data_IF_305537689557
#
_entry.id   IF_305537689557
#
_cell.length_a   1.000
_cell.length_b   1.000
_cell.length_c   1.000
_cell.angle_alpha   90.00
_cell.angle_beta   90.00
_cell.angle_gamma   90.00
#
_symmetry.space_group_name_H-M   'P 1'
#
loop_
_entity.id
_entity.type
_entity.pdbx_description
1 polymer ?
#
# COMPACT_ATOMS: atom_id res chain seq x y z
N UNK A 1 -3.54 14.83 14.31
CA UNK A 1 -2.13 13.32 14.05
C UNK A 1 -1.57 12.85 12.77
N UNK A 2 -0.66 13.51 12.50
CA UNK A 2 0.76 13.52 11.78
C UNK A 2 1.35 12.74 12.48
N UNK A 3 1.92 11.50 11.55
CA UNK A 3 3.65 11.17 12.12
C UNK A 3 3.61 9.79 11.09
N UNK A 4 3.07 9.57 9.98
CA UNK A 4 3.72 8.54 8.86
C UNK A 4 4.72 9.03 7.91
N UNK A 5 4.45 10.19 7.33
CA UNK A 5 5.21 10.68 6.31
C UNK A 5 6.96 10.74 6.80
N UNK A 6 7.57 10.48 8.44
CA UNK A 6 8.79 10.65 8.56
C UNK A 6 9.53 8.79 8.54
N UNK A 7 9.08 7.12 8.10
CA UNK A 7 9.04 6.24 8.29
C UNK A 7 9.91 6.06 6.59
N UNK A 8 11.30 6.02 6.40
CA UNK A 8 11.35 5.81 5.00
C UNK A 8 11.88 4.06 4.45
N UNK A 9 10.36 3.90 4.62
CA UNK A 9 9.98 2.65 4.21
C UNK A 9 9.55 2.65 2.29
N UNK A 10 10.72 1.71 1.72
CA UNK A 10 10.58 2.04 0.15
C UNK A 10 9.55 1.02 -0.05
N UNK A 11 7.76 1.19 -0.56
CA UNK A 11 7.12 1.01 -1.07
C UNK A 11 7.16 0.07 -2.73
N UNK A 12 7.36 -0.96 -2.75
CA UNK A 12 7.43 -1.32 -4.24
C UNK A 12 6.53 -2.23 -4.93
N UNK A 13 5.17 -1.22 -5.30
CA UNK A 13 4.21 -2.10 -5.91
C UNK A 13 4.32 -2.92 -7.19
N UNK A 14 3.41 -3.46 -7.46
CA UNK A 14 3.83 -4.86 -8.76
C UNK A 14 2.45 -4.11 -9.38
N UNK A 15 2.54 -4.24 -10.84
CA UNK A 15 1.43 -4.59 -11.88
C UNK A 15 0.30 -4.71 -11.35
N UNK A 16 0.25 -5.94 -10.42
CA UNK A 16 -1.05 -6.03 -10.23
C UNK A 16 -1.54 -5.52 -8.93
N UNK A 17 -0.81 -5.35 -8.08
CA UNK A 17 -2.00 -4.38 -7.72
C UNK A 17 -1.50 -2.77 -7.77
N UNK A 18 -0.83 -2.50 -8.90
CA UNK A 18 -1.46 -1.24 -9.55
C UNK A 18 -2.70 -1.46 -10.53
N UNK A 19 -2.80 -2.11 -11.28
CA UNK A 19 -4.18 -2.39 -11.37
C UNK A 19 -5.05 -2.18 -10.79
N UNK A 20 -5.31 -3.39 -9.52
CA UNK A 20 -6.74 -3.20 -8.42
C UNK A 20 -6.58 -2.06 -7.77
N UNK A 21 -5.30 -1.46 -7.65
CA UNK A 21 -5.56 -0.01 -7.34
C UNK A 21 -6.23 0.97 -7.67
N UNK A 22 -5.54 0.68 -9.46
CA UNK A 22 -6.41 1.59 -10.47
C UNK A 22 -8.14 1.30 -10.33
N UNK A 23 -8.07 0.06 -10.27
CA UNK A 23 -10.06 -0.30 -10.58
C UNK A 23 -10.54 0.14 -9.17
N UNK A 24 -10.07 0.27 -8.37
CA UNK A 24 -10.43 0.57 -6.95
C UNK A 24 -10.68 1.72 -6.54
N UNK A 25 -9.32 3.14 -7.08
CA UNK A 25 -9.18 4.25 -6.35
C UNK A 25 -9.60 5.09 -7.81
N UNK A 26 -9.48 4.58 -9.54
CA UNK A 26 -9.59 5.68 -10.46
C UNK A 26 -11.42 5.99 -10.21
N UNK A 27 -11.15 6.66 -9.89
CA UNK A 27 -12.38 8.10 -9.77
C UNK A 27 -12.71 8.54 -11.00
N UNK A 28 -13.50 8.39 -12.40
CA UNK A 28 -13.54 9.11 -13.58
C UNK A 28 -13.42 10.40 -13.39
N UNK A 29 -14.18 10.96 -12.16
CA UNK A 29 -14.16 12.57 -12.10
C UNK A 29 -13.40 12.66 -11.63
N UNK A 30 -12.03 12.64 -10.65
CA UNK A 30 -11.03 13.07 -10.03
C UNK A 30 -9.77 12.11 -10.63
N UNK A 31 -9.44 11.81 -11.43
CA UNK A 31 -8.53 11.37 -11.99
C UNK A 31 -7.58 10.67 -11.28
N UNK A 32 -6.11 10.14 -11.85
CA UNK A 32 -5.47 9.15 -10.49
C UNK A 32 -5.28 9.78 -8.68
N UNK A 33 -5.61 11.29 -8.23
CA UNK A 33 -5.68 11.91 -7.04
C UNK A 33 -6.20 11.13 -5.90
N UNK A 34 -7.29 10.67 -6.24
CA UNK A 34 -7.78 9.31 -4.71
C UNK A 34 -7.04 8.11 -4.90
N UNK A 35 -6.27 7.55 -6.14
CA UNK A 35 -4.72 6.58 -5.69
C UNK A 35 -4.25 6.47 -4.96
N UNK A 36 -3.60 7.73 -4.76
CA UNK A 36 -2.66 7.74 -3.51
C UNK A 36 -3.47 7.63 -2.35
N UNK A 37 -4.64 7.89 -1.97
CA UNK A 37 -5.42 7.98 -0.83
C UNK A 37 -5.52 6.58 -0.29
N UNK A 38 -6.03 5.63 -1.46
CA UNK A 38 -6.21 4.28 -1.41
C UNK A 38 -5.50 3.74 -0.80
N UNK A 39 -4.13 3.97 -1.71
CA UNK A 39 -2.63 3.09 -1.71
C UNK A 39 -2.55 3.18 0.01
N UNK A 40 -2.43 4.78 0.36
CA UNK A 40 -2.50 4.82 1.97
C UNK A 40 -3.20 4.43 2.44
N UNK A 41 -4.48 4.37 2.38
CA UNK A 41 -5.62 3.15 3.81
C UNK A 41 -5.27 1.70 3.11
N UNK A 42 -5.17 1.19 2.48
CA UNK A 42 -4.76 -0.01 1.78
C UNK A 42 -3.52 -0.73 2.31
N UNK A 43 -2.71 0.28 2.00
CA UNK A 43 -1.19 -0.34 2.47
C UNK A 43 -0.33 0.10 3.57
N UNK A 44 -0.82 1.80 3.80
CA UNK A 44 -0.17 2.71 5.10
C UNK A 44 -0.60 2.07 6.28
N UNK A 45 -2.12 1.58 6.38
CA UNK A 45 -2.89 0.99 7.64
C UNK A 45 -2.40 -0.01 8.20
N UNK A 46 -2.24 -0.86 6.97
CA UNK A 46 -1.77 -2.34 7.14
C UNK A 46 -0.47 -2.77 7.81
N UNK A 47 0.48 -1.40 7.19
CA UNK A 47 1.52 -1.83 7.05
C UNK A 47 2.15 -1.20 8.26
N UNK A 48 1.67 -0.05 9.02
CA UNK A 48 1.72 0.26 10.05
C UNK A 48 1.40 -1.04 11.43
N UNK A 49 0.19 -2.02 11.49
CA UNK A 49 -0.21 -2.89 11.70
C UNK A 49 1.26 -3.89 12.08
N UNK A 50 1.68 -4.47 11.05
CA UNK A 50 2.70 -4.95 10.46
C UNK A 50 4.24 -4.48 11.19
N UNK A 51 4.73 -2.77 11.07
CA UNK A 51 5.79 -2.38 11.66
C UNK A 51 5.79 -2.46 13.38
N UNK A 52 4.24 -2.43 13.84
CA UNK A 52 4.14 -2.70 15.49
C UNK A 52 4.39 -3.82 15.81
N UNK A 53 3.54 -4.97 15.10
CA UNK A 53 4.00 -6.27 15.27
C UNK A 53 5.37 -7.05 15.23
N UNK A 54 6.23 -5.51 14.34
CA UNK A 54 7.70 -5.96 14.12
C UNK A 54 8.11 -6.69 12.91
N UNK A 55 7.39 -7.48 12.33
CA UNK A 55 7.37 -7.63 11.04
C UNK A 55 8.18 -7.06 9.81
N UNK A 56 7.72 -5.36 9.96
CA UNK A 56 8.40 -4.87 9.02
C UNK A 56 9.13 -3.65 9.56
N UNK A 57 10.59 -3.35 9.39
CA UNK A 57 11.30 -2.48 9.77
C UNK A 57 11.83 -1.45 9.34
N UNK A 58 11.91 0.39 10.06
CA UNK A 58 11.99 1.67 9.34
C UNK A 58 13.44 1.05 8.36
N UNK A 59 13.83 1.45 7.15
CA UNK A 59 14.44 1.38 6.28
C UNK A 59 13.92 0.02 5.65
N UNK A 60 13.05 -0.79 5.43
CA UNK A 60 12.83 -1.86 5.08
C UNK A 60 12.01 -1.84 3.47
N UNK A 61 12.58 -2.56 2.78
CA UNK A 61 11.89 -2.38 1.37
C UNK A 61 10.93 -3.28 1.29
N UNK A 62 9.30 -2.87 1.01
CA UNK A 62 8.29 -3.51 1.32
C UNK A 62 7.64 -3.61 -0.13
N UNK A 63 7.75 -5.20 -0.65
CA UNK A 63 7.15 -5.18 -2.01
C UNK A 63 5.73 -5.99 -1.66
N UNK A 64 4.93 -5.18 -2.20
CA UNK A 64 3.51 -5.13 -1.80
C UNK A 64 2.97 -5.59 -3.13
N UNK A 65 1.88 -6.83 -3.09
CA UNK A 65 1.46 -7.43 -4.68
C UNK A 65 -0.10 -7.94 -4.41
N UNK A 66 -0.59 -8.50 -5.17
CA UNK A 66 -2.14 -8.74 -5.30
C UNK A 66 -2.38 -9.88 -5.84
N UNK A 67 -3.02 -10.63 -4.86
CA UNK A 67 -3.14 -12.75 -4.86
C UNK A 67 -4.43 -12.02 -5.34
N UNK A 68 -4.60 -12.29 -6.91
CA UNK A 68 -5.92 -12.65 -7.49
C UNK A 68 -6.99 -13.69 -7.07
N UNK A 69 -6.55 -14.67 -6.73
CA UNK A 69 -6.98 -15.82 -6.10
C UNK A 69 -7.71 -15.51 -4.91
N UNK A 70 -7.53 -15.10 -4.33
CA UNK A 70 -7.59 -14.47 -2.67
C UNK A 70 -8.25 -13.21 -2.59
N UNK A 71 -7.97 -12.50 -3.72
CA UNK A 71 -8.66 -10.87 -3.95
C UNK A 71 -8.11 -10.27 -2.87
N UNK A 72 -7.12 -10.21 -2.27
CA UNK A 72 -6.51 -9.77 -1.28
C UNK A 72 -5.02 -9.25 -1.37
N UNK A 73 -4.75 -8.02 -1.05
CA UNK A 73 -3.36 -7.17 -1.52
C UNK A 73 -2.26 -8.10 -0.25
N UNK A 74 -0.97 -8.28 -0.47
CA UNK A 74 0.05 -9.16 0.29
C UNK A 74 0.85 -8.59 0.23
N UNK A 75 1.79 -8.45 1.55
CA UNK A 75 3.06 -7.74 1.87
C UNK A 75 4.22 -8.94 1.78
N UNK A 76 5.31 -8.64 1.34
CA UNK A 76 6.36 -8.95 1.58
C UNK A 76 7.67 -7.94 1.59
N UNK A 77 8.71 -8.36 2.88
CA UNK A 77 9.82 -7.80 2.65
C UNK A 77 11.12 -8.71 2.25
#
# INVERSE_FOLDING_TARGET
>A
QRRLAEKKIELVLSEKVKKYLAEKGYDPVYGARPLKRTIQKLVENPLAGEIIAGEIKEEDGVKIDYNDSLKTITFSH
#
